data_IF_444521083088
#
_entry.id   IF_444521083088
#
_cell.length_a   1.000
_cell.length_b   1.000
_cell.length_c   1.000
_cell.angle_alpha   90.00
_cell.angle_beta   90.00
_cell.angle_gamma   90.00
#
_symmetry.space_group_name_H-M   'P 1'
#
loop_
_entity.id
_entity.type
_entity.pdbx_description
1 polymer ?
#
# COMPACT_ATOMS: atom_id res chain seq x y z
N UNK A 1 -46.56 -11.65 4.63
CA UNK A 1 -45.57 -10.94 5.03
C UNK A 1 -44.38 -12.01 6.12
N UNK A 2 -45.03 -12.68 6.33
CA UNK A 2 -43.64 -13.84 6.88
C UNK A 2 -43.09 -14.27 6.11
N UNK A 3 -43.26 -14.53 4.46
CA UNK A 3 -42.01 -14.87 3.61
C UNK A 3 -41.55 -13.81 3.14
N UNK A 4 -41.45 -13.13 3.46
CA UNK A 4 -40.68 -11.91 3.02
C UNK A 4 -39.77 -11.64 4.00
N UNK A 5 -39.79 -11.52 5.53
CA UNK A 5 -39.08 -11.39 6.76
C UNK A 5 -38.11 -12.48 6.64
N UNK A 6 -38.22 -13.90 5.62
CA UNK A 6 -37.54 -15.15 6.17
C UNK A 6 -36.84 -14.97 4.62
N UNK A 7 -37.20 -14.32 3.52
CA UNK A 7 -36.26 -13.61 2.91
C UNK A 7 -35.19 -12.75 2.72
N UNK A 8 -35.73 -11.55 3.66
CA UNK A 8 -34.53 -10.78 4.13
C UNK A 8 -33.49 -11.79 5.50
N UNK A 9 -33.86 -12.64 6.49
CA UNK A 9 -32.84 -13.15 7.45
C UNK A 9 -32.04 -14.40 5.85
N UNK A 10 -32.66 -15.10 5.41
CA UNK A 10 -31.54 -15.85 3.99
C UNK A 10 -30.27 -14.81 3.61
N UNK A 11 -30.78 -13.59 3.24
CA UNK A 11 -29.97 -12.46 2.56
C UNK A 11 -28.86 -12.15 3.64
N UNK A 12 -29.28 -11.77 4.61
CA UNK A 12 -28.23 -11.69 5.85
C UNK A 12 -27.44 -12.83 6.23
N UNK A 13 -28.14 -14.15 6.20
CA UNK A 13 -27.40 -14.73 6.54
C UNK A 13 -26.32 -15.43 5.54
N UNK A 14 -26.56 -14.94 4.22
CA UNK A 14 -24.92 -15.39 3.17
C UNK A 14 -24.41 -14.14 3.33
N UNK A 15 -24.42 -13.44 3.67
CA UNK A 15 -23.37 -11.91 3.96
C UNK A 15 -22.11 -12.11 5.04
N UNK A 16 -21.96 -13.25 5.76
CA UNK A 16 -21.06 -13.27 6.38
C UNK A 16 -19.54 -13.62 5.62
N UNK A 17 -19.23 -12.72 4.91
CA UNK A 17 -17.76 -13.08 4.51
C UNK A 17 -16.83 -12.28 5.30
N UNK A 18 -16.16 -13.72 5.58
CA UNK A 18 -15.11 -13.15 6.55
C UNK A 18 -14.22 -12.16 6.56
N UNK A 19 -13.98 -10.85 6.93
CA UNK A 19 -12.90 -10.54 7.02
C UNK A 19 -11.91 -11.44 7.35
N UNK A 20 -11.12 -11.84 6.15
CA UNK A 20 -9.93 -13.09 6.75
C UNK A 20 -8.85 -11.55 7.43
N UNK A 21 -8.33 -11.83 8.52
CA UNK A 21 -7.36 -11.32 9.16
C UNK A 21 -6.05 -11.53 8.16
N UNK A 22 -5.32 -10.18 8.23
CA UNK A 22 -4.35 -10.34 7.03
C UNK A 22 -3.24 -10.86 7.58
N UNK A 23 -3.00 -10.72 8.80
CA UNK A 23 -1.86 -11.94 9.14
C UNK A 23 -2.47 -13.66 8.90
N UNK A 24 -3.39 -13.80 9.22
CA UNK A 24 -3.98 -15.45 8.76
C UNK A 24 -3.82 -15.63 7.17
N UNK A 25 -3.89 -14.61 6.10
CA UNK A 25 -3.63 -14.53 4.91
C UNK A 25 -2.08 -14.83 4.52
N UNK A 26 -1.61 -13.89 5.35
CA UNK A 26 0.20 -14.29 5.51
C UNK A 26 0.73 -15.05 5.92
N UNK A 27 -0.10 -16.41 6.59
CA UNK A 27 0.60 -16.91 7.28
C UNK A 27 0.23 -18.11 6.79
N UNK A 28 0.97 -19.55 7.17
CA UNK A 28 0.55 -20.83 6.94
C UNK A 28 -0.18 -21.28 8.14
N UNK A 29 -0.45 -22.62 8.13
CA UNK A 29 -1.54 -23.07 9.30
C UNK A 29 -0.29 -23.70 10.14
N UNK A 30 1.00 -23.49 9.97
CA UNK A 30 1.97 -23.52 11.27
C UNK A 30 2.50 -22.31 12.08
N UNK A 31 2.03 -21.32 11.96
CA UNK A 31 2.29 -20.02 12.24
C UNK A 31 3.05 -19.14 11.28
N UNK A 32 3.68 -20.26 10.37
CA UNK A 32 4.78 -19.35 9.38
C UNK A 32 4.63 -18.30 8.69
N UNK A 33 5.12 -17.46 8.25
CA UNK A 33 4.89 -16.14 7.14
C UNK A 33 5.46 -16.71 6.26
N UNK A 34 4.52 -16.80 5.14
CA UNK A 34 4.37 -16.99 3.37
C UNK A 34 4.09 -16.08 2.50
N UNK A 35 3.90 -14.65 3.07
CA UNK A 35 3.66 -13.53 1.97
C UNK A 35 5.35 -13.30 1.21
N UNK A 36 5.41 -12.66 0.47
CA UNK A 36 6.80 -12.31 -0.42
C UNK A 36 7.50 -11.69 0.58
N UNK A 37 9.21 -12.22 0.53
CA UNK A 37 9.85 -11.61 1.24
C UNK A 37 10.27 -9.57 1.15
N UNK A 38 10.60 -8.75 1.36
CA UNK A 38 11.23 -7.65 1.84
C UNK A 38 12.51 -7.70 0.68
N UNK A 39 13.21 -8.68 0.50
CA UNK A 39 13.84 -9.08 -1.09
C UNK A 39 13.13 -9.31 -1.83
N UNK A 40 12.22 -9.88 -2.24
CA UNK A 40 11.70 -10.30 -3.27
C UNK A 40 10.97 -8.81 -3.76
N UNK A 41 10.27 -7.45 -2.54
CA UNK A 41 9.09 -6.98 -2.99
C UNK A 41 10.21 -5.65 -3.64
N UNK A 42 11.56 -5.56 -2.99
CA UNK A 42 12.50 -4.80 -3.53
C UNK A 42 13.22 -4.91 -5.12
N UNK A 43 13.24 -6.39 -5.46
CA UNK A 43 13.65 -6.83 -6.48
C UNK A 43 12.41 -6.46 -7.38
N UNK A 44 11.23 -6.99 -7.27
CA UNK A 44 9.51 -6.51 -8.39
C UNK A 44 9.73 -5.00 -7.92
N UNK A 45 10.51 -3.65 -7.37
CA UNK A 45 10.09 -2.70 -7.38
C UNK A 45 11.44 -2.25 -8.62
N UNK A 46 12.80 -2.77 -8.35
CA UNK A 46 14.08 -2.10 -8.96
C UNK A 46 13.70 -2.34 -10.33
N UNK A 47 13.09 -1.92 -11.23
CA UNK A 47 13.02 -1.92 -12.46
C UNK A 47 14.28 -2.04 -13.60
N UNK A 48 15.05 -0.81 -12.93
CA UNK A 48 16.12 -0.30 -14.09
C UNK A 48 17.80 -1.33 -13.47
N UNK A 49 16.94 -2.28 -12.35
CA UNK A 49 18.22 -2.89 -12.09
C UNK A 49 19.59 -2.86 -11.88
N UNK A 50 19.25 -1.80 -10.98
CA UNK A 50 20.48 -0.91 -10.42
C UNK A 50 21.35 -1.19 -9.11
N UNK A 51 20.05 -2.20 -8.18
CA UNK A 51 20.51 -3.02 -6.88
C UNK A 51 19.37 -1.92 -6.14
N UNK A 52 18.65 -0.79 -6.28
CA UNK A 52 17.94 -0.28 -5.05
C UNK A 52 16.93 0.41 -5.65
N UNK A 53 15.82 0.49 -5.05
CA UNK A 53 14.44 1.03 -5.40
C UNK A 53 14.07 2.39 -5.45
N UNK A 54 14.33 3.30 -5.96
CA UNK A 54 14.07 4.83 -5.96
C UNK A 54 12.76 4.96 -5.67
N UNK A 55 12.48 6.47 -5.51
CA UNK A 55 11.02 6.94 -4.76
C UNK A 55 10.09 6.90 -6.18
N UNK A 56 10.53 6.91 -7.05
CA UNK A 56 9.34 6.56 -8.65
C UNK A 56 9.17 5.35 -8.82
N UNK A 57 9.93 4.44 -8.66
CA UNK A 57 9.78 2.77 -8.74
C UNK A 57 9.06 2.26 -7.42
N UNK A 58 9.25 2.80 -6.49
CA UNK A 58 8.08 2.75 -5.22
C UNK A 58 7.00 3.47 -5.69
N UNK A 59 6.44 4.31 -6.24
CA UNK A 59 5.21 4.45 -6.59
C UNK A 59 4.60 3.70 -7.20
N UNK A 60 5.20 3.94 -8.45
CA UNK A 60 4.94 2.90 -9.64
C UNK A 60 4.21 1.91 -8.78
N UNK A 61 5.55 0.65 -8.32
CA UNK A 61 4.60 -0.70 -7.75
C UNK A 61 3.72 -0.61 -6.64
N UNK A 62 3.33 0.56 -5.93
CA UNK A 62 2.68 0.59 -5.35
C UNK A 62 0.83 1.15 -6.14
N UNK A 63 1.36 2.40 -6.88
CA UNK A 63 -0.08 2.19 -7.81
C UNK A 63 -0.45 1.13 -8.69
N UNK A 64 0.67 0.02 -9.12
CA UNK A 64 0.11 -1.10 -9.35
C UNK A 64 -0.47 -2.11 -8.41
N UNK A 65 0.06 -2.08 -7.50
CA UNK A 65 -0.72 -2.94 -6.50
C UNK A 65 -1.97 -2.36 -5.60
N UNK A 66 -2.33 -1.08 -5.89
CA UNK A 66 -3.28 -0.53 -5.06
C UNK A 66 -4.00 -0.03 -5.86
N UNK A 67 -4.02 0.78 -7.33
CA UNK A 67 -4.39 1.19 -7.79
C UNK A 67 -3.93 3.06 -8.20
N UNK A 68 -4.10 3.78 -8.98
CA UNK A 68 -3.81 4.98 -9.60
C UNK A 68 -4.16 6.10 -8.74
N UNK A 69 -2.82 6.52 -7.98
CA UNK A 69 -2.88 7.70 -6.57
C UNK A 69 -2.97 7.27 -5.35
N UNK A 70 -2.89 5.59 -5.45
CA UNK A 70 -2.27 5.33 -3.98
C UNK A 70 -1.12 6.14 -3.25
N UNK A 71 -2.15 6.50 -2.07
CA UNK A 71 -1.19 7.95 -1.23
C UNK A 71 -0.60 8.47 -1.60
N UNK A 72 -0.69 9.06 -3.00
CA UNK A 72 0.21 10.20 -3.49
C UNK A 72 0.18 11.54 -2.82
N UNK A 73 -0.47 11.91 -2.23
CA UNK A 73 -0.09 12.68 -0.87
C UNK A 73 1.43 12.97 -0.11
N UNK A 74 1.95 11.12 0.29
CA UNK A 74 2.50 10.59 1.02
C UNK A 74 4.00 10.65 0.07
N UNK A 75 3.61 9.90 -1.08
CA UNK A 75 4.67 9.69 -2.36
C UNK A 75 4.75 10.73 -2.97
N UNK A 76 4.32 11.89 -3.10
CA UNK A 76 5.02 13.56 -3.25
C UNK A 76 5.63 13.58 -2.38
N UNK A 77 5.59 13.82 -1.02
CA UNK A 77 6.39 14.49 0.55
C UNK A 77 7.68 13.54 0.20
N UNK A 78 7.47 12.24 -0.16
CA UNK A 78 9.04 11.29 -0.41
C UNK A 78 9.75 11.23 -1.62
N UNK A 79 8.88 11.83 -2.81
CA UNK A 79 10.05 12.30 -3.79
C UNK A 79 10.35 13.49 -3.72
N UNK A 80 9.69 14.58 -3.18
CA UNK A 80 10.33 15.96 -2.40
C UNK A 80 11.67 15.81 -1.70
N UNK A 81 11.77 14.32 -0.38
CA UNK A 81 12.69 14.72 0.20
C UNK A 81 13.68 14.29 -0.29
N UNK A 82 13.73 13.25 -1.32
CA UNK A 82 15.07 13.02 -2.63
C UNK A 82 15.36 14.14 -3.02
N UNK A 83 14.88 15.04 -3.60
CA UNK A 83 15.13 16.05 -4.75
C UNK A 83 15.64 17.32 -3.73
N UNK A 84 15.71 16.85 -2.25
CA UNK A 84 16.53 18.03 -1.62
C UNK A 84 15.60 19.00 -1.29
N UNK A 85 14.44 18.91 -1.64
CA UNK A 85 13.53 20.13 -1.08
C UNK A 85 13.09 20.25 0.29
N UNK A 86 14.14 19.71 1.34
CA UNK A 86 13.79 19.40 2.84
C UNK A 86 14.40 21.05 3.50
N UNK A 87 14.61 22.19 2.62
CA UNK A 87 15.11 23.22 3.50
C UNK A 87 14.55 24.47 2.45
N UNK A 88 13.79 25.09 2.23
CA UNK A 88 13.25 26.39 2.42
C UNK A 88 13.68 26.69 3.63
N UNK A 89 15.03 27.15 4.12
CA UNK A 89 15.21 27.12 5.94
C UNK A 89 13.97 28.47 5.77
N UNK A 90 13.93 28.82 7.10
CA UNK A 90 13.19 30.06 7.40
C UNK A 90 14.45 31.43 7.24
N UNK A 91 16.13 30.51 7.26
CA UNK A 91 16.90 31.80 6.61
C UNK A 91 17.42 32.32 5.24
N UNK A 92 16.58 31.99 4.35
CA UNK A 92 17.13 32.44 3.33
C UNK A 92 16.51 33.64 2.92
N UNK A 93 16.74 34.22 3.44
CA UNK A 93 16.87 36.10 3.57
C UNK A 93 17.47 36.42 2.48
N UNK A 94 16.62 37.13 1.58
CA UNK A 94 16.69 37.90 0.60
C UNK A 94 17.37 39.29 1.26
N UNK A 95 18.45 39.78 1.71
CA UNK A 95 18.73 41.20 1.51
C UNK A 95 20.29 41.69 0.88
N UNK A 96 20.40 41.82 -0.56
CA UNK A 96 21.16 42.75 -1.25
C UNK A 96 20.28 43.86 -1.99
#
# INVERSE_FOLDING_TARGET
>A
MLKMMMLVCLVFAANTANAEDVLGYLTNKEGKYIGPTVEDNVSAMDTDKNGFADASEVRAFLELKHGKGYQSELLEKFEASIKGTSCATPFAKSFY
#
